data_IF_387273130089
#
_entry.id   IF_387273130089
#
_cell.length_a   1.000
_cell.length_b   1.000
_cell.length_c   1.000
_cell.angle_alpha   90.00
_cell.angle_beta   90.00
_cell.angle_gamma   90.00
#
_symmetry.space_group_name_H-M   'P 1'
#
loop_
_entity.id
_entity.type
_entity.pdbx_description
1 polymer ?
#
# COMPACT_ATOMS: atom_id res chain seq x y z
N UNK A 1 -21.53 -26.95 -38.46
CA UNK A 1 -21.14 -28.40 -37.47
C UNK A 1 -21.82 -28.48 -36.33
N UNK A 2 -22.35 -29.61 -36.02
CA UNK A 2 -23.63 -29.70 -35.29
C UNK A 2 -23.66 -29.54 -33.60
N UNK A 3 -24.02 -29.18 -33.11
CA UNK A 3 -24.12 -29.14 -31.36
C UNK A 3 -24.71 -30.52 -31.15
N UNK A 4 -23.95 -31.33 -30.12
CA UNK A 4 -24.81 -32.30 -29.21
C UNK A 4 -24.70 -32.00 -28.01
N UNK A 5 -26.01 -31.68 -27.50
CA UNK A 5 -26.22 -32.39 -25.96
C UNK A 5 -26.39 -33.62 -25.57
N UNK A 6 -25.91 -34.19 -24.63
CA UNK A 6 -26.37 -35.24 -24.24
C UNK A 6 -25.33 -35.41 -22.75
N UNK A 7 -26.45 -35.51 -21.36
CA UNK A 7 -26.44 -36.42 -20.01
C UNK A 7 -25.70 -36.07 -18.86
N UNK A 8 -27.00 -34.97 -18.30
CA UNK A 8 -27.32 -35.34 -17.23
C UNK A 8 -27.32 -36.73 -16.68
N UNK A 9 -26.44 -37.56 -15.90
CA UNK A 9 -27.67 -38.60 -14.83
C UNK A 9 -26.19 -38.86 -13.87
N UNK A 10 -27.06 -38.83 -12.66
CA UNK A 10 -26.34 -39.58 -11.36
C UNK A 10 -25.75 -38.79 -10.51
N UNK A 11 -26.79 -38.55 -9.52
CA UNK A 11 -26.53 -38.23 -7.82
C UNK A 11 -27.51 -39.23 -7.44
N UNK A 12 -27.29 -39.50 -5.90
CA UNK A 12 -27.85 -40.20 -5.15
C UNK A 12 -27.00 -41.71 -4.99
N UNK A 13 -26.31 -41.53 -3.73
CA UNK A 13 -26.40 -42.59 -2.87
C UNK A 13 -26.49 -44.00 -2.49
N UNK A 14 -26.72 -44.50 -1.60
CA UNK A 14 -26.49 -45.13 0.12
C UNK A 14 -25.26 -45.37 0.56
N UNK A 15 -24.95 -44.87 1.86
CA UNK A 15 -24.65 -45.40 3.03
C UNK A 15 -24.40 -46.67 3.54
N UNK A 16 -23.55 -46.85 3.68
CA UNK A 16 -23.51 -48.34 4.67
C UNK A 16 -22.06 -48.03 5.87
N UNK A 17 -23.14 -47.81 7.07
CA UNK A 17 -22.44 -48.08 8.71
C UNK A 17 -21.65 -49.36 8.57
N UNK A 18 -20.42 -49.28 9.36
CA UNK A 18 -19.65 -50.09 9.77
C UNK A 18 -19.55 -49.86 11.17
N UNK A 19 -19.84 -50.06 12.47
CA UNK A 19 -19.58 -50.07 13.72
C UNK A 19 -18.08 -51.23 13.90
N UNK A 20 -16.73 -50.76 14.64
CA UNK A 20 -16.25 -51.48 15.17
C UNK A 20 -15.92 -50.69 16.36
N UNK A 21 -16.10 -51.60 17.46
CA UNK A 21 -15.56 -52.01 18.71
C UNK A 21 -14.28 -51.23 19.20
N UNK A 22 -14.03 -50.98 20.72
CA UNK A 22 -12.86 -50.27 21.09
C UNK A 22 -11.66 -50.79 21.86
N UNK A 23 -10.87 -50.29 22.14
CA UNK A 23 -9.79 -51.18 23.38
C UNK A 23 -9.60 -49.24 23.88
N UNK A 24 -9.64 -49.24 24.75
CA UNK A 24 -8.75 -48.76 26.00
C UNK A 24 -7.46 -48.52 25.95
N UNK A 25 -7.09 -46.58 25.97
CA UNK A 25 -5.98 -46.25 25.91
C UNK A 25 -5.44 -44.84 26.90
N UNK A 26 -5.19 -45.10 28.26
CA UNK A 26 -4.30 -44.31 28.88
C UNK A 26 -4.87 -42.92 28.92
N UNK A 27 -5.22 -42.49 29.84
CA UNK A 27 -5.37 -40.83 30.31
C UNK A 27 -4.73 -40.18 30.32
N UNK A 28 -4.55 -39.15 29.22
CA UNK A 28 -3.67 -37.85 30.16
C UNK A 28 -4.84 -36.82 31.00
N UNK A 29 -5.14 -36.49 31.48
CA UNK A 29 -5.68 -35.41 32.18
C UNK A 29 -5.27 -34.20 31.24
N UNK A 30 -5.87 -34.03 30.27
CA UNK A 30 -6.60 -32.78 29.32
C UNK A 30 -7.20 -31.99 30.78
N UNK A 31 -6.63 -31.45 31.60
CA UNK A 31 -6.87 -29.87 32.57
C UNK A 31 -7.34 -28.80 31.11
N UNK A 32 -8.81 -28.70 30.41
CA UNK A 32 -8.88 -27.56 30.04
C UNK A 32 -8.62 -26.84 30.96
N UNK A 33 -7.45 -25.79 30.72
CA UNK A 33 -7.72 -24.58 30.75
C UNK A 33 -9.05 -23.90 30.30
N UNK A 34 -9.85 -23.60 30.75
CA UNK A 34 -11.12 -22.86 30.95
C UNK A 34 -10.42 -21.39 31.55
N UNK A 35 -9.32 -20.84 30.83
CA UNK A 35 -9.60 -19.52 30.93
C UNK A 35 -10.56 -18.66 30.23
N UNK A 36 -11.25 -18.50 31.57
CA UNK A 36 -12.31 -17.53 31.20
C UNK A 36 -12.05 -16.30 31.07
N UNK A 37 -12.02 -16.01 29.36
CA UNK A 37 -11.88 -14.43 28.76
C UNK A 37 -12.29 -13.44 29.53
N UNK A 38 -10.88 -12.69 30.32
CA UNK A 38 -10.97 -11.58 31.26
C UNK A 38 -12.10 -10.55 30.12
N UNK A 39 -12.89 -9.69 31.12
CA UNK A 39 -13.94 -8.75 30.72
C UNK A 39 -12.85 -7.83 30.07
N UNK A 40 -12.61 -7.59 28.50
CA UNK A 40 -11.69 -6.55 28.08
C UNK A 40 -13.20 -5.21 28.63
N UNK A 41 -11.89 -4.20 29.02
CA UNK A 41 -12.46 -3.07 29.70
C UNK A 41 -13.29 -2.09 28.42
N UNK A 42 -14.21 -1.09 28.78
CA UNK A 42 -15.03 -0.15 27.36
C UNK A 42 -13.46 0.60 26.81
N UNK A 43 -12.80 1.01 27.97
CA UNK A 43 -11.54 1.75 27.87
C UNK A 43 -10.60 0.80 27.16
N UNK A 44 -10.54 -0.12 27.09
CA UNK A 44 -9.60 -1.17 26.45
C UNK A 44 -9.93 -1.19 24.54
N UNK A 45 -11.29 -1.63 24.92
CA UNK A 45 -11.65 -1.23 23.30
C UNK A 45 -11.92 -0.32 22.43
N UNK A 46 -11.92 1.00 22.94
CA UNK A 46 -11.90 2.35 22.69
C UNK A 46 -10.30 2.30 21.85
N UNK A 47 -9.35 2.23 23.05
CA UNK A 47 -8.03 2.45 22.16
C UNK A 47 -7.87 1.02 21.77
N UNK A 48 -8.46 0.16 21.53
CA UNK A 48 -8.33 -0.80 20.08
C UNK A 48 -8.45 -0.12 18.80
N UNK A 49 -9.62 0.09 18.91
CA UNK A 49 -10.69 0.74 18.08
C UNK A 49 -9.65 2.05 17.28
N UNK A 50 -9.11 3.04 18.58
CA UNK A 50 -8.44 4.04 17.84
C UNK A 50 -7.14 3.73 16.90
N UNK A 51 -6.59 2.83 17.72
CA UNK A 51 -5.27 2.02 17.31
C UNK A 51 -5.70 1.69 15.64
N UNK A 52 -6.27 0.33 15.43
CA UNK A 52 -6.89 0.29 14.56
C UNK A 52 -7.37 1.10 13.21
N UNK A 53 -7.85 2.41 13.97
CA UNK A 53 -8.72 3.49 12.90
C UNK A 53 -6.67 4.06 12.33
N UNK A 54 -5.89 3.84 12.79
CA UNK A 54 -4.23 4.70 12.48
C UNK A 54 -3.99 3.10 11.29
N UNK A 55 -4.12 1.88 11.83
CA UNK A 55 -3.71 0.65 10.93
C UNK A 55 -4.38 0.77 9.76
N UNK A 56 -5.43 1.08 9.63
CA UNK A 56 -6.77 1.34 8.69
C UNK A 56 -6.06 2.51 7.72
N UNK A 57 -5.42 3.41 8.17
CA UNK A 57 -5.21 4.41 7.50
C UNK A 57 -6.41 5.77 7.38
N UNK A 58 -7.73 5.34 8.15
CA UNK A 58 -8.48 5.94 8.37
C UNK A 58 -8.66 8.05 7.65
N UNK A 59 -7.48 8.10 8.43
CA UNK A 59 -7.74 9.51 8.49
C UNK A 59 -6.94 10.19 7.70
N UNK A 60 -5.93 9.13 6.52
CA UNK A 60 -5.43 10.06 5.58
C UNK A 60 -6.44 10.02 4.39
N UNK A 61 -7.68 9.14 4.23
CA UNK A 61 -8.69 9.28 3.37
C UNK A 61 -9.68 10.26 4.25
N UNK A 62 -9.93 10.59 5.38
CA UNK A 62 -11.37 10.86 5.56
C UNK A 62 -11.00 12.19 6.44
N UNK A 63 -10.14 13.04 6.56
CA UNK A 63 -9.58 14.54 6.72
C UNK A 63 -8.83 14.86 6.11
N UNK A 64 -10.10 16.04 5.64
CA UNK A 64 -9.28 17.25 4.66
C UNK A 64 -8.77 18.46 5.41
N UNK A 65 -9.28 18.71 6.54
CA UNK A 65 -8.93 19.48 7.53
C UNK A 65 -8.36 18.74 8.85
N UNK A 66 -6.82 18.89 9.11
CA UNK A 66 -6.27 18.46 10.49
C UNK A 66 -7.14 18.70 11.85
N UNK A 67 -7.79 20.24 11.72
CA UNK A 67 -8.41 20.29 12.75
C UNK A 67 -9.88 19.91 13.02
N UNK A 68 -10.01 18.70 12.15
CA UNK A 68 -11.44 18.60 11.88
C UNK A 68 -11.22 17.01 11.80
N UNK A 69 -10.86 16.09 11.86
CA UNK A 69 -10.28 14.57 11.94
C UNK A 69 -11.19 13.91 11.40
N UNK A 70 -11.53 13.26 10.59
CA UNK A 70 -12.44 11.83 10.10
C UNK A 70 -13.59 12.98 9.24
N UNK A 71 -13.33 14.40 9.02
CA UNK A 71 -14.60 14.81 8.74
C UNK A 71 -14.90 14.86 6.99
N UNK A 72 -14.25 14.41 6.34
CA UNK A 72 -14.43 13.80 5.24
C UNK A 72 -13.66 15.13 3.95
N UNK A 73 -14.39 15.36 2.90
CA UNK A 73 -14.17 16.13 1.89
C UNK A 73 -12.55 16.49 1.14
N UNK A 74 -11.60 15.12 1.12
CA UNK A 74 -10.79 15.03 0.86
C UNK A 74 -10.88 14.51 -0.91
N UNK A 75 -10.28 15.35 -1.37
CA UNK A 75 -10.24 14.96 -3.20
C UNK A 75 -8.85 14.08 -3.34
N UNK A 76 -9.84 12.97 -4.20
CA UNK A 76 -8.89 11.58 -4.39
C UNK A 76 -9.36 11.97 -6.56
N UNK A 77 -8.29 12.23 -7.00
CA UNK A 77 -8.23 12.25 -8.34
C UNK A 77 -7.87 11.16 -8.61
N UNK A 78 -8.73 10.35 -9.73
CA UNK A 78 -8.69 8.77 -10.47
C UNK A 78 -8.57 9.02 -11.92
N UNK A 79 -8.45 8.39 -12.59
CA UNK A 79 -8.00 8.20 -14.03
C UNK A 79 -9.98 8.39 -14.35
N UNK A 80 -10.70 8.52 -13.50
CA UNK A 80 -12.67 8.25 -13.87
C UNK A 80 -13.15 9.72 -13.19
N UNK A 81 -12.23 10.44 -12.86
CA UNK A 81 -12.28 11.89 -12.16
C UNK A 81 -11.94 11.48 -10.95
N UNK A 82 -13.00 12.85 -10.03
CA UNK A 82 -12.37 12.97 -8.21
C UNK A 82 -13.61 12.24 -7.60
N UNK A 83 -12.93 11.77 -7.04
CA UNK A 83 -13.77 11.25 -5.48
C UNK A 83 -13.46 12.24 -4.68
N UNK A 84 -14.42 12.28 -3.93
CA UNK A 84 -14.32 12.92 -2.45
C UNK A 84 -14.70 12.08 -1.36
N UNK A 85 -13.54 11.97 0.15
CA UNK A 85 -14.35 11.27 0.84
C UNK A 85 -15.51 11.53 2.24
N UNK A 86 -16.14 11.14 2.62
CA UNK A 86 -17.21 11.61 3.35
C UNK A 86 -16.58 11.22 4.66
N UNK A 87 -17.64 12.48 5.90
CA UNK A 87 -17.40 12.39 7.02
C UNK A 87 -17.76 11.02 7.33
N UNK A 88 -16.96 10.31 8.33
CA UNK A 88 -17.19 8.76 9.41
C UNK A 88 -17.15 9.32 10.90
N UNK A 89 -17.41 10.96 11.25
CA UNK A 89 -17.34 11.14 12.34
C UNK A 89 -18.86 10.69 13.02
N UNK A 90 -19.25 10.51 14.17
CA UNK A 90 -20.50 10.20 15.17
C UNK A 90 -21.72 11.55 14.44
N UNK A 91 -21.33 12.20 13.88
CA UNK A 91 -22.60 13.30 13.66
C UNK A 91 -23.58 12.85 12.99
N UNK A 92 -24.88 12.96 13.37
CA UNK A 92 -25.98 12.40 13.57
C UNK A 92 -26.49 12.85 11.92
N UNK A 93 -26.31 14.06 11.60
CA UNK A 93 -26.78 14.58 10.27
C UNK A 93 -26.06 14.30 9.05
N UNK A 94 -24.64 14.74 9.41
CA UNK A 94 -24.11 14.69 8.17
C UNK A 94 -22.85 13.11 8.29
N UNK A 95 -22.18 12.81 9.22
CA UNK A 95 -21.66 11.71 9.43
C UNK A 95 -22.40 10.49 10.06
N UNK A 96 -21.01 9.48 10.83
CA UNK A 96 -22.23 8.01 10.83
C UNK A 96 -22.66 7.81 11.86
N UNK A 97 -23.22 8.98 12.75
CA UNK A 97 -23.82 8.89 13.92
C UNK A 97 -25.35 8.24 13.85
N UNK A 98 -25.92 7.78 12.58
CA UNK A 98 -27.56 6.85 12.52
C UNK A 98 -26.69 5.70 12.34
N UNK A 99 -25.28 5.36 11.75
CA UNK A 99 -25.34 3.63 11.72
C UNK A 99 -25.17 3.35 12.84
N UNK A 100 -26.11 1.67 12.08
CA UNK A 100 -26.01 0.89 13.58
C UNK A 100 -24.60 -0.13 13.59
N UNK A 101 -24.36 -1.05 14.09
CA UNK A 101 -23.27 -1.88 14.13
C UNK A 101 -23.21 -2.80 12.80
N UNK A 102 -24.49 -3.18 12.37
CA UNK A 102 -24.39 -4.08 11.36
C UNK A 102 -24.23 -3.33 10.17
N UNK A 103 -25.06 -1.88 9.88
CA UNK A 103 -24.83 -1.02 8.79
C UNK A 103 -23.14 -0.62 8.63
N UNK A 104 -22.29 -0.04 10.04
CA UNK A 104 -20.87 -0.15 9.78
C UNK A 104 -20.05 -1.22 9.14
N UNK A 105 -20.44 -2.10 10.09
CA UNK A 105 -19.65 -3.79 8.95
C UNK A 105 -20.23 -3.92 7.76
N UNK A 106 -21.40 -3.70 7.21
CA UNK A 106 -21.99 -3.66 5.85
C UNK A 106 -21.16 -2.51 5.07
N UNK A 107 -21.05 -1.46 5.78
CA UNK A 107 -20.20 -0.43 4.68
C UNK A 107 -18.64 -0.83 4.71
N UNK A 108 -18.02 -1.01 6.00
CA UNK A 108 -16.73 -1.87 5.50
C UNK A 108 -16.34 -2.85 4.75
N UNK A 109 -16.73 -4.05 5.28
CA UNK A 109 -16.77 -5.31 4.22
C UNK A 109 -17.60 -5.45 2.88
N UNK A 110 -18.60 -5.08 2.54
CA UNK A 110 -19.46 -5.49 1.00
C UNK A 110 -19.23 -4.12 0.78
N UNK A 111 -18.73 -2.78 1.21
CA UNK A 111 -19.23 -1.65 -0.03
C UNK A 111 -20.56 -1.03 -0.11
N UNK A 112 -21.39 -1.59 1.18
CA UNK A 112 -22.34 -1.11 0.93
C UNK A 112 -23.04 -0.13 2.29
N UNK A 113 -23.29 1.25 2.12
CA UNK A 113 -23.56 1.84 3.03
C UNK A 113 -25.23 2.42 3.52
N UNK A 114 -25.34 2.60 4.42
CA UNK A 114 -26.99 2.53 5.50
C UNK A 114 -27.81 2.72 4.96
N UNK A 115 -27.85 3.71 3.44
CA UNK A 115 -29.02 3.90 2.49
C UNK A 115 -28.95 2.81 1.31
N UNK A 116 -28.18 2.09 1.71
CA UNK A 116 -28.08 0.85 0.68
C UNK A 116 -27.60 0.92 -0.86
N UNK A 117 -26.92 2.12 -0.94
CA UNK A 117 -25.90 2.49 -2.56
C UNK A 117 -24.53 1.88 -2.06
N UNK A 118 -23.99 1.69 -3.09
CA UNK A 118 -22.32 0.86 -3.11
C UNK A 118 -21.39 1.47 -3.23
N UNK A 119 -20.57 1.89 -2.49
CA UNK A 119 -19.39 2.57 -1.53
C UNK A 119 -18.33 2.50 -3.49
N UNK A 120 -17.34 3.44 -3.76
CA UNK A 120 -16.31 3.09 -4.61
C UNK A 120 -14.99 2.34 -3.99
N UNK A 121 -14.78 1.57 -4.56
CA UNK A 121 -13.26 0.49 -4.05
C UNK A 121 -12.17 1.39 -4.16
N UNK A 122 -12.17 2.60 -4.25
CA UNK A 122 -11.45 3.65 -3.44
C UNK A 122 -11.24 3.82 -2.27
N UNK A 123 -12.62 3.16 -1.67
CA UNK A 123 -12.42 2.90 -0.12
C UNK A 123 -12.17 1.52 -0.34
N UNK A 124 -11.13 0.81 0.85
CA UNK A 124 -10.32 -0.58 0.33
C UNK A 124 -11.07 -1.49 0.66
N UNK A 125 -12.66 -1.58 0.72
CA UNK A 125 -13.54 -2.41 1.46
C UNK A 125 -13.42 -3.62 1.11
N UNK A 126 -12.85 -4.52 -0.25
CA UNK A 126 -12.27 -5.84 -0.60
C UNK A 126 -11.45 -6.52 0.42
N UNK A 127 -10.82 -5.28 1.02
CA UNK A 127 -9.32 -5.76 1.73
C UNK A 127 -10.11 -5.45 3.31
N UNK A 128 -10.59 -4.58 3.73
CA UNK A 128 -11.35 -4.61 5.05
C UNK A 128 -12.43 -5.35 5.13
N UNK A 129 -12.91 -6.53 4.34
CA UNK A 129 -13.80 -7.99 4.48
C UNK A 129 -12.41 -8.65 5.43
N UNK A 130 -11.90 -8.79 5.08
CA UNK A 130 -10.79 -9.62 6.30
C UNK A 130 -10.59 -9.35 7.45
N UNK A 131 -11.62 -8.10 7.66
CA UNK A 131 -11.11 -7.55 9.14
C UNK A 131 -11.89 -8.99 10.16
N UNK A 132 -11.55 -8.93 11.18
CA UNK A 132 -12.08 -9.98 12.54
C UNK A 132 -13.55 -9.41 13.04
N UNK A 133 -14.15 -10.06 13.32
CA UNK A 133 -15.34 -9.44 14.50
C UNK A 133 -15.01 -8.61 15.43
N UNK A 134 -14.04 -9.16 16.33
CA UNK A 134 -13.59 -8.30 17.93
C UNK A 134 -12.88 -7.23 16.87
N UNK A 135 -12.33 -6.42 16.25
CA UNK A 135 -11.35 -5.55 15.53
C UNK A 135 -12.89 -4.58 14.68
N UNK A 136 -13.72 -5.07 13.73
CA UNK A 136 -15.25 -4.58 13.79
C UNK A 136 -15.14 -3.99 15.04
N UNK A 137 -16.19 -4.37 16.51
CA UNK A 137 -16.46 -4.17 17.06
C UNK A 137 -15.80 -3.15 17.54
N UNK A 138 -14.36 -2.52 17.72
CA UNK A 138 -13.33 -1.84 18.86
C UNK A 138 -13.73 -0.95 17.55
N UNK A 139 -13.39 -1.01 16.58
CA UNK A 139 -13.29 0.23 15.66
C UNK A 139 -15.27 0.71 15.37
N UNK A 140 -16.30 0.24 15.20
CA UNK A 140 -17.34 1.01 15.64
C UNK A 140 -17.38 1.27 16.97
N UNK A 141 -17.06 0.91 18.02
CA UNK A 141 -17.03 1.60 19.25
C UNK A 141 -16.38 3.15 19.26
N UNK A 142 -14.67 2.82 18.50
CA UNK A 142 -14.33 4.04 18.51
C UNK A 142 -14.81 5.11 17.74
N UNK A 143 -15.15 4.84 16.68
CA UNK A 143 -16.35 5.66 15.89
C UNK A 143 -16.93 6.55 16.29
N UNK A 144 -18.20 5.64 16.85
CA UNK A 144 -19.28 6.11 17.48
C UNK A 144 -19.13 6.81 18.72
N UNK A 145 -17.75 6.06 19.67
CA UNK A 145 -17.90 7.29 21.09
C UNK A 145 -16.41 7.81 21.07
N UNK A 146 -15.21 7.33 20.62
CA UNK A 146 -13.97 7.95 20.81
C UNK A 146 -13.65 9.53 19.49
N UNK A 147 -14.80 9.47 18.62
CA UNK A 147 -14.22 10.12 17.51
C UNK A 147 -15.35 11.65 18.12
N UNK A 148 -14.60 12.66 18.08
CA UNK A 148 -15.67 14.15 17.93
C UNK A 148 -16.83 14.57 16.81
N UNK A 149 -17.78 14.64 16.95
CA UNK A 149 -18.46 14.84 16.11
C UNK A 149 -18.42 16.18 15.54
N UNK A 150 -18.48 15.94 13.97
CA UNK A 150 -18.10 17.31 13.22
C UNK A 150 -18.95 17.54 11.88
N UNK A 151 -19.80 18.49 12.06
CA UNK A 151 -21.50 18.66 11.31
C UNK A 151 -20.77 19.18 9.35
N UNK A 152 -20.34 18.67 9.03
CA UNK A 152 -19.31 18.87 7.88
C UNK A 152 -20.69 18.63 6.51
N UNK A 153 -21.42 18.74 5.72
CA UNK A 153 -21.73 17.81 4.50
C UNK A 153 -21.01 16.91 3.95
N UNK A 154 -21.22 16.06 3.25
CA UNK A 154 -20.40 15.34 2.15
C UNK A 154 -20.17 16.34 0.60
N UNK A 155 -19.21 16.04 -0.17
CA UNK A 155 -19.42 16.70 -1.10
C UNK A 155 -19.80 15.42 -2.11
N UNK A 156 -20.56 15.77 -3.14
CA UNK A 156 -20.60 14.52 -4.04
C UNK A 156 -19.03 14.56 -5.00
N UNK A 157 -19.10 13.07 -5.46
CA UNK A 157 -18.14 12.82 -6.60
C UNK A 157 -18.60 13.17 -7.81
N UNK A 158 -17.09 13.94 -8.27
CA UNK A 158 -17.02 14.34 -9.95
C UNK A 158 -16.63 13.28 -10.98
N UNK A 159 -17.13 11.96 -11.12
CA UNK A 159 -17.23 11.29 -11.96
C UNK A 159 -17.54 11.33 -12.91
N UNK A 160 -16.70 10.86 -14.04
CA UNK A 160 -17.44 10.73 -15.81
C UNK A 160 -18.48 9.95 -16.28
N UNK A 161 -18.80 9.67 -17.03
CA UNK A 161 -19.63 8.67 -17.19
C UNK A 161 -18.81 7.39 -17.68
N UNK A 162 -18.93 6.44 -17.71
CA UNK A 162 -20.53 6.07 -17.31
C UNK A 162 -19.95 5.51 -15.58
N UNK A 163 -18.85 6.01 -15.03
CA UNK A 163 -18.43 5.88 -13.79
C UNK A 163 -19.29 6.86 -12.46
N UNK A 164 -19.77 7.65 -12.97
CA UNK A 164 -20.78 8.28 -11.98
C UNK A 164 -22.53 7.81 -11.83
N UNK A 165 -22.53 7.05 -12.70
CA UNK A 165 -24.45 5.65 -12.38
C UNK A 165 -24.10 5.00 -11.12
N UNK A 166 -24.33 4.79 -10.34
CA UNK A 166 -23.78 4.48 -9.03
C UNK A 166 -23.95 3.05 -8.70
N UNK A 167 -25.68 2.72 -9.73
CA UNK A 167 -25.82 1.26 -10.08
C UNK A 167 -25.47 0.30 -10.19
N UNK A 168 -24.16 0.85 -11.18
CA UNK A 168 -23.23 -0.24 -12.10
C UNK A 168 -22.11 -0.50 -11.04
N UNK A 169 -21.85 -0.11 -9.71
CA UNK A 169 -21.15 -0.55 -8.96
C UNK A 169 -21.87 -2.07 -8.64
N UNK A 170 -23.08 -2.60 -8.50
CA UNK A 170 -23.15 -3.49 -8.40
C UNK A 170 -22.98 -4.59 -9.14
N UNK A 171 -22.64 -4.51 -10.43
CA UNK A 171 -22.15 -5.59 -11.32
C UNK A 171 -20.78 -5.71 -11.15
N UNK A 172 -19.97 -4.42 -10.81
CA UNK A 172 -18.68 -4.58 -10.73
C UNK A 172 -18.11 -5.27 -8.87
N UNK A 173 -19.21 -5.13 -8.05
CA UNK A 173 -18.88 -5.90 -6.74
C UNK A 173 -19.30 -7.47 -7.23
N UNK A 174 -20.25 -7.92 -7.84
CA UNK A 174 -20.82 -9.29 -8.37
C UNK A 174 -19.33 -9.77 -8.86
N UNK A 175 -18.77 -9.03 -9.77
CA UNK A 175 -17.45 -9.57 -10.33
C UNK A 175 -16.07 -9.32 -9.82
N UNK A 176 -15.67 -8.41 -8.77
CA UNK A 176 -14.65 -8.43 -8.27
C UNK A 176 -14.64 -8.44 -6.84
N UNK A 177 -15.26 -8.29 -5.71
CA UNK A 177 -15.34 -7.88 -4.61
C UNK A 177 -16.31 -9.11 -3.73
N UNK A 178 -15.70 -10.44 -4.10
CA UNK A 178 -16.14 -12.00 -3.69
C UNK A 178 -16.68 -12.06 -2.45
N UNK A 179 -17.01 -12.79 -1.71
CA UNK A 179 -17.19 -13.32 -0.55
C UNK A 179 -16.11 -12.64 0.31
N UNK A 180 -17.03 -11.53 1.64
CA UNK A 180 -16.59 -10.91 2.49
C UNK A 180 -16.10 -11.87 3.75
N UNK A 181 -15.37 -13.22 3.51
CA UNK A 181 -15.11 -13.70 4.93
C UNK A 181 -13.90 -13.28 6.02
N UNK A 182 -13.92 -13.16 7.30
CA UNK A 182 -12.87 -12.37 7.75
C UNK A 182 -11.65 -13.70 7.18
N UNK A 183 -10.48 -12.97 7.73
CA UNK A 183 -9.06 -13.46 7.47
C UNK A 183 -9.16 -15.05 8.38
N UNK A 184 -8.78 -16.11 7.21
CA UNK A 184 -8.60 -17.67 7.68
C UNK A 184 -7.08 -17.41 8.25
N UNK A 185 -6.47 -18.41 9.52
CA UNK A 185 -5.54 -18.57 9.14
C UNK A 185 -4.68 -19.47 9.26
N UNK A 186 -3.99 -19.84 8.40
CA UNK A 186 -3.08 -21.14 8.15
C UNK A 186 -2.63 -21.63 9.02
N UNK A 187 -2.85 -22.53 9.27
CA UNK A 187 -2.12 -23.51 10.59
C UNK A 187 -0.97 -23.83 9.89
N UNK A 188 -0.40 -23.97 8.69
CA UNK A 188 1.03 -23.91 8.77
C UNK A 188 2.04 -23.00 9.13
N UNK A 189 1.08 -21.89 9.26
CA UNK A 189 2.08 -20.85 9.34
C UNK A 189 2.09 -20.37 11.43
N UNK A 190 3.10 -19.48 11.30
CA UNK A 190 3.26 -18.92 13.11
C UNK A 190 2.32 -17.97 13.02
N UNK A 191 2.03 -18.17 14.42
CA UNK A 191 0.65 -16.72 14.91
C UNK A 191 1.59 -15.20 14.36
N UNK A 192 2.60 -15.08 14.37
CA UNK A 192 3.11 -13.89 13.81
C UNK A 192 3.18 -13.84 12.18
N UNK A 193 3.31 -14.58 11.81
CA UNK A 193 3.06 -14.71 10.23
C UNK A 193 1.72 -14.70 10.08
N UNK A 194 0.64 -15.18 10.77
CA UNK A 194 -0.95 -15.12 10.62
C UNK A 194 -1.21 -13.44 10.71
N UNK A 195 -0.45 -12.95 11.81
CA UNK A 195 -0.75 -11.51 11.85
C UNK A 195 -0.80 -10.62 11.11
N UNK A 196 0.59 -11.04 10.38
CA UNK A 196 1.49 -10.18 9.28
C UNK A 196 0.42 -10.43 8.23
N UNK A 197 0.19 -11.41 7.61
CA UNK A 197 -0.71 -11.80 6.40
C UNK A 197 -2.23 -11.05 6.93
N UNK A 198 -2.46 -10.90 7.84
CA UNK A 198 -4.22 -10.26 8.28
C UNK A 198 -3.83 -8.95 8.47
N UNK A 199 -2.88 -8.05 8.41
CA UNK A 199 -2.70 -6.90 8.35
C UNK A 199 -2.32 -6.76 6.85
N UNK A 200 -1.50 -7.03 6.29
CA UNK A 200 -1.35 -6.91 4.83
C UNK A 200 -2.56 -6.88 4.03
N UNK A 201 -3.22 -7.82 3.92
CA UNK A 201 -4.35 -8.54 3.16
C UNK A 201 -5.61 -7.95 3.71
N UNK A 202 -5.98 -7.38 4.82
CA UNK A 202 -6.94 -6.77 5.41
C UNK A 202 -6.16 -4.63 5.67
N UNK A 203 -6.40 -4.94 7.10
CA UNK A 203 -6.64 -3.47 7.48
C UNK A 203 -5.55 -2.39 7.24
N UNK A 204 -4.54 -3.09 6.78
CA UNK A 204 -3.43 -1.91 6.14
C UNK A 204 -3.19 -2.35 4.47
N UNK A 205 -4.13 -2.96 4.07
CA UNK A 205 -4.32 -2.88 2.99
C UNK A 205 -3.07 -2.35 1.84
N UNK A 206 -2.01 -3.16 1.93
CA UNK A 206 -0.67 -2.52 0.94
C UNK A 206 -1.59 -3.43 -0.43
N UNK A 207 -1.78 -4.68 -0.73
CA UNK A 207 -2.62 -5.01 -1.98
C UNK A 207 -3.24 -3.95 -2.69
N UNK A 208 -3.76 -2.50 -2.23
CA UNK A 208 -4.75 -1.91 -3.19
C UNK A 208 -3.70 -0.69 -3.94
N UNK A 209 -2.11 -0.52 -3.55
CA UNK A 209 -1.22 -0.21 -3.75
C UNK A 209 -0.15 -0.98 -4.63
N UNK A 210 -0.11 -1.94 -4.10
CA UNK A 210 1.27 -2.72 -4.01
C UNK A 210 0.93 -4.34 -4.94
N UNK A 211 -0.45 -4.21 -5.97
CA UNK A 211 -0.90 -5.62 -6.65
C UNK A 211 -1.00 -4.89 -7.46
N UNK A 212 -1.40 -5.12 -8.87
CA UNK A 212 -1.41 -5.04 -10.01
C UNK A 212 -3.08 -4.91 -10.56
N UNK A 213 -3.51 -3.46 -10.78
CA UNK A 213 -4.96 -3.04 -11.14
C UNK A 213 -5.67 -3.92 -12.50
N UNK A 214 -6.78 -3.49 -12.50
CA UNK A 214 -7.49 -4.39 -14.13
C UNK A 214 -7.59 -2.55 -14.40
N UNK A 215 -8.58 -2.64 -15.81
CA UNK A 215 -8.99 -1.65 -15.96
C UNK A 215 -10.03 -1.31 -15.85
N UNK A 216 -10.71 -1.49 -15.10
CA UNK A 216 -11.79 -0.93 -13.94
C UNK A 216 -11.36 -0.49 -12.19
N UNK A 217 -10.54 -1.05 -11.88
CA UNK A 217 -9.60 -0.24 -10.99
C UNK A 217 -9.67 -1.32 -9.67
N UNK A 218 -10.11 -2.50 -9.82
CA UNK A 218 -10.13 -3.73 -9.17
C UNK A 218 -8.57 -4.12 -8.75
N UNK A 219 -7.75 -4.11 -8.02
CA UNK A 219 -7.01 -4.97 -8.03
C UNK A 219 -7.10 -6.68 -8.30
N UNK A 220 -6.27 -7.07 -8.76
CA UNK A 220 -6.20 -8.20 -9.29
C UNK A 220 -6.60 -9.74 -8.85
N UNK A 221 -6.20 -9.45 -7.57
CA UNK A 221 -5.95 -10.76 -6.57
C UNK A 221 -5.76 -9.99 -5.08
N UNK A 222 -6.56 -10.25 -4.00
CA UNK A 222 -6.65 -9.89 -3.09
C UNK A 222 -5.61 -10.49 -1.56
N UNK A 223 -5.07 -11.42 -2.04
CA UNK A 223 -4.45 -12.50 -1.05
C UNK A 223 -3.13 -13.25 -1.78
N UNK A 224 -2.18 -13.98 -1.41
CA UNK A 224 -1.06 -14.20 -1.84
C UNK A 224 -2.00 -15.98 -1.98
N UNK A 225 -2.81 -16.48 -1.79
CA UNK A 225 -3.24 -18.22 -2.63
C UNK A 225 -2.88 -18.59 -3.67
N UNK A 226 -1.26 -18.75 -4.19
CA UNK A 226 -1.08 -19.29 -5.08
C UNK A 226 -1.09 -18.41 -6.03
N UNK A 227 -0.93 -17.12 -5.86
CA UNK A 227 -1.14 -16.05 -7.14
C UNK A 227 -0.10 -15.41 -6.65
N UNK A 228 0.95 -14.98 -7.73
CA UNK A 228 2.29 -14.43 -8.00
C UNK A 228 1.83 -12.66 -8.03
N UNK A 229 0.84 -12.47 -8.71
CA UNK A 229 0.26 -10.84 -8.90
C UNK A 229 0.32 -10.34 -7.58
N UNK A 230 -0.28 -10.84 -6.43
CA UNK A 230 -0.50 -10.29 -5.05
C UNK A 230 0.84 -9.36 -4.17
N UNK A 231 1.28 -8.66 -4.75
CA UNK A 231 1.84 -7.56 -4.48
C UNK A 231 3.29 -7.49 -4.91
N UNK A 232 2.80 -7.51 -6.42
CA UNK A 232 3.68 -7.94 -7.46
C UNK A 232 4.25 -6.52 -7.70
N UNK A 233 3.57 -5.04 -7.35
CA UNK A 233 3.96 -3.60 -8.13
C UNK A 233 2.38 -3.62 -8.95
N UNK A 234 2.35 -2.14 -9.10
CA UNK A 234 1.68 -1.45 -9.57
C UNK A 234 1.81 0.07 -9.93
N UNK A 235 1.24 0.45 -11.32
CA UNK A 235 1.48 1.92 -11.21
C UNK A 235 -0.19 3.04 -11.11
N UNK A 236 -0.13 3.27 -10.02
CA UNK A 236 -1.33 4.39 -9.75
C UNK A 236 -1.38 5.98 -8.99
N UNK A 237 -2.20 6.96 -10.30
CA UNK A 237 -2.19 7.90 -10.52
C UNK A 237 -0.21 8.55 -10.40
N UNK A 238 0.27 7.99 -11.24
CA UNK A 238 1.47 9.08 -12.17
C UNK A 238 2.43 7.88 -10.69
N UNK A 239 2.38 7.17 -9.77
CA UNK A 239 3.25 6.49 -8.65
C UNK A 239 3.14 5.38 -9.15
N UNK A 240 4.65 4.81 -9.20
CA UNK A 240 4.82 3.35 -9.08
C UNK A 240 5.00 2.55 -7.72
N UNK A 241 4.38 1.65 -7.38
CA UNK A 241 4.43 0.96 -6.29
C UNK A 241 4.95 0.01 -6.33
N UNK A 242 6.46 -0.06 -5.48
CA UNK A 242 6.98 -1.36 -6.40
C UNK A 242 6.69 -2.32 -5.37
N UNK A 243 7.28 -3.92 -6.69
CA UNK A 243 6.74 -5.31 -6.28
C UNK A 243 7.74 -5.15 -4.56
N UNK A 244 6.72 -5.99 -3.64
CA UNK A 244 6.65 -6.41 -2.08
C UNK A 244 7.30 -7.93 -2.46
N UNK A 245 6.95 -8.54 -3.34
CA UNK A 245 7.77 -9.82 -3.74
C UNK A 245 9.13 -9.98 -4.17
N UNK A 246 9.78 -11.07 -3.81
CA UNK A 246 11.32 -11.69 -4.07
C UNK A 246 12.37 -11.06 -4.05
N UNK A 247 12.09 -10.76 -2.40
CA UNK A 247 13.02 -9.78 -2.01
C UNK A 247 12.83 -8.67 -2.19
N UNK A 248 12.64 -7.37 -1.94
CA UNK A 248 12.60 -5.97 -1.74
C UNK A 248 13.90 -6.03 -2.55
N UNK A 249 13.87 -5.28 -4.12
CA UNK A 249 14.71 -5.36 -5.13
C UNK A 249 16.15 -5.08 -4.88
N UNK A 250 16.88 -5.81 -4.46
CA UNK A 250 18.28 -5.31 -4.33
C UNK A 250 18.73 -4.52 -4.22
N UNK A 251 18.70 -3.22 -3.39
CA UNK A 251 18.83 -1.80 -3.42
C UNK A 251 20.36 -1.17 -2.77
N UNK A 252 21.44 -0.54 -3.44
CA UNK A 252 22.28 -0.13 -3.69
C UNK A 252 23.79 -1.33 -3.89
N UNK A 253 24.78 -0.35 -4.30
CA UNK A 253 25.90 -1.55 -4.10
C UNK A 253 26.12 -2.03 -2.88
N UNK A 254 25.74 -2.30 -1.87
CA UNK A 254 25.43 -3.38 -1.02
C UNK A 254 24.60 -4.74 -1.64
N UNK A 255 25.32 -6.00 -1.36
CA UNK A 255 24.43 -6.91 -1.85
C UNK A 255 23.56 -7.71 -0.93
N UNK A 256 22.57 -6.31 -0.06
CA UNK A 256 21.85 -6.64 0.85
C UNK A 256 20.88 -6.48 0.61
N UNK A 257 19.78 -7.57 0.39
CA UNK A 257 18.31 -7.70 0.43
C UNK A 257 17.92 -6.94 2.01
N UNK A 258 16.75 -6.46 2.19
CA UNK A 258 16.14 -5.66 3.10
C UNK A 258 15.81 -6.44 3.81
N UNK A 259 16.73 -6.45 5.12
CA UNK A 259 16.34 -7.25 6.16
C UNK A 259 15.03 -6.90 7.11
N UNK A 260 14.07 -7.62 7.66
CA UNK A 260 12.84 -7.18 8.80
C UNK A 260 13.13 -6.66 9.20
N UNK A 261 14.75 -5.98 9.99
CA UNK A 261 15.09 -4.63 10.99
C UNK A 261 14.53 -3.35 9.66
N UNK A 262 15.15 -4.04 8.28
CA UNK A 262 14.67 -2.43 7.54
C UNK A 262 13.81 -1.71 7.06
N UNK A 263 13.13 -3.24 6.91
CA UNK A 263 11.52 -2.54 6.87
C UNK A 263 10.94 -2.39 8.01
N UNK A 264 11.26 -2.92 9.00
CA UNK A 264 10.33 -2.08 10.16
C UNK A 264 11.19 -0.61 10.64
N UNK A 265 12.08 -0.27 10.31
CA UNK A 265 13.06 0.53 10.10
C UNK A 265 12.12 1.97 9.20
N UNK A 266 11.79 1.05 8.41
CA UNK A 266 11.52 1.94 7.13
C UNK A 266 9.80 2.52 7.48
N UNK A 267 8.85 1.29 7.76
CA UNK A 267 7.49 1.75 7.83
C UNK A 267 7.41 2.67 9.79
N UNK A 268 8.41 2.44 10.41
CA UNK A 268 8.17 3.13 11.28
C UNK A 268 8.51 4.96 11.12
N UNK A 269 9.45 4.91 10.12
CA UNK A 269 10.49 6.59 10.01
C UNK A 269 9.90 6.95 8.33
N UNK A 270 9.77 6.43 7.60
CA UNK A 270 9.84 6.28 6.47
C UNK A 270 11.09 6.54 5.81
N UNK A 271 12.40 6.21 6.52
CA UNK A 271 13.99 6.57 5.98
C UNK A 271 14.72 5.39 6.70
N UNK A 272 15.43 4.67 5.92
CA UNK A 272 16.40 3.81 5.54
C UNK A 272 17.72 4.45 5.20
N UNK A 273 18.88 4.02 5.32
CA UNK A 273 19.96 4.22 4.73
C UNK A 273 20.50 4.35 3.24
N UNK A 274 19.62 2.86 2.55
CA UNK A 274 19.09 3.06 0.91
C UNK A 274 17.85 3.21 0.23
N UNK A 275 16.87 4.23 1.40
CA UNK A 275 15.56 4.34 1.23
C UNK A 275 14.50 5.28 1.86
N UNK A 276 14.30 6.10 0.85
CA UNK A 276 12.98 6.82 1.58
C UNK A 276 11.97 6.85 1.24
N UNK A 277 10.92 7.08 2.12
CA UNK A 277 9.59 7.13 1.75
C UNK A 277 8.82 8.71 0.72
N UNK A 278 7.92 8.15 -0.74
CA UNK A 278 7.92 9.46 -1.56
C UNK A 278 6.72 8.98 -1.69
N UNK A 279 5.82 9.85 -2.36
CA UNK A 279 4.31 9.89 -3.12
C UNK A 279 3.36 9.83 -1.76
N UNK A 280 2.60 8.76 -2.21
CA UNK A 280 0.87 8.00 -1.46
C UNK A 280 2.07 7.59 0.00
N UNK A 281 3.29 6.82 -0.21
CA UNK A 281 3.63 6.23 1.08
C UNK A 281 4.20 6.90 2.03
N UNK A 282 4.19 8.19 1.68
CA UNK A 282 4.36 9.10 2.92
C UNK A 282 3.33 9.86 3.63
N UNK A 283 2.14 9.75 3.07
CA UNK A 283 1.32 9.58 3.35
C UNK A 283 1.13 8.28 4.86
N UNK A 284 1.14 7.24 4.16
CA UNK A 284 0.79 5.98 4.93
C UNK A 284 1.84 6.04 6.24
N UNK A 285 2.53 6.23 5.93
CA UNK A 285 3.74 6.55 7.16
C UNK A 285 3.21 7.55 7.91
N UNK A 286 2.62 8.51 7.16
CA UNK A 286 2.55 9.76 8.46
C UNK A 286 1.36 9.29 9.57
N UNK A 287 0.21 8.94 8.67
CA UNK A 287 -1.00 9.19 8.92
C UNK A 287 -1.40 7.39 9.85
N UNK A 288 -0.26 6.51 9.12
CA UNK A 288 -0.54 4.58 9.77
C UNK A 288 0.95 4.54 10.50
N UNK A 289 1.35 4.09 9.40
CA UNK A 289 2.72 2.81 9.65
C UNK A 289 3.19 3.30 10.71
N UNK A 290 3.85 4.28 11.20
CA UNK A 290 4.56 4.88 12.35
C UNK A 290 3.78 4.74 13.58
N UNK A 291 2.46 4.45 13.65
CA UNK A 291 1.89 4.12 14.84
C UNK A 291 1.49 2.59 15.44
N UNK A 292 2.03 1.69 14.44
CA UNK A 292 1.64 0.42 14.77
C UNK A 292 2.92 0.01 15.87
N UNK A 293 2.20 -0.86 16.46
CA UNK A 293 3.33 -1.67 17.34
C UNK A 293 3.75 -2.12 16.91
N UNK A 294 5.29 -2.76 17.93
CA UNK A 294 6.17 -3.09 17.34
C UNK A 294 6.16 -4.68 16.85
N UNK A 295 4.80 -5.43 17.69
CA UNK A 295 4.58 -6.48 17.23
C UNK A 295 4.19 -6.51 16.06
N UNK A 296 3.13 -5.66 15.72
CA UNK A 296 2.26 -5.45 14.60
C UNK A 296 3.56 -5.17 13.10
N UNK A 297 4.51 -4.32 13.31
CA UNK A 297 5.55 -3.62 12.29
C UNK A 297 6.42 -5.28 12.20
N UNK A 298 6.93 -6.00 13.16
CA UNK A 298 7.77 -7.59 13.33
C UNK A 298 6.55 -8.43 12.31
N UNK A 299 5.38 -8.28 12.46
CA UNK A 299 4.49 -9.41 11.85
C UNK A 299 4.54 -9.21 10.12
N UNK A 300 4.05 -7.78 10.15
CA UNK A 300 3.86 -7.52 8.36
C UNK A 300 5.63 -7.56 7.72
N UNK A 301 6.47 -7.24 8.70
CA UNK A 301 7.84 -7.54 8.32
C UNK A 301 7.67 -9.16 7.71
N UNK A 302 7.89 -10.06 9.00
CA UNK A 302 8.10 -11.34 8.85
C UNK A 302 7.06 -12.09 7.58
N UNK A 303 5.88 -11.69 7.38
CA UNK A 303 4.80 -11.57 6.05
C UNK A 303 5.72 -11.55 4.81
N UNK A 304 6.00 -10.56 4.45
CA UNK A 304 6.73 -9.46 3.55
C UNK A 304 7.86 -10.27 3.12
N UNK A 305 8.55 -10.84 4.02
CA UNK A 305 9.69 -11.90 3.63
C UNK A 305 9.57 -13.13 3.95
N UNK A 306 8.51 -13.46 4.12
CA UNK A 306 8.37 -14.58 4.32
C UNK A 306 8.25 -16.04 2.77
N UNK A 307 8.83 -17.39 2.90
CA UNK A 307 8.87 -17.31 1.41
C UNK A 307 7.69 -17.79 0.19
N UNK A 308 6.44 -17.57 0.89
CA UNK A 308 5.74 -17.70 -0.15
C UNK A 308 5.37 -16.42 -1.03
N UNK A 309 6.02 -15.33 -0.19
CA UNK A 309 6.26 -14.32 -0.96
C UNK A 309 7.61 -14.28 -2.05
N UNK A 310 8.22 -14.85 -2.19
CA UNK A 310 9.43 -14.92 -2.33
C UNK A 310 9.55 -15.76 -4.07
N UNK A 311 8.45 -16.70 -3.92
CA UNK A 311 8.27 -17.62 -4.99
C UNK A 311 7.89 -16.26 -6.55
N UNK A 312 8.80 -16.71 -7.28
CA UNK A 312 8.52 -16.69 -8.54
C UNK A 312 9.13 -15.17 -9.40
N UNK A 313 10.16 -14.57 -8.29
CA UNK A 313 10.57 -13.36 -8.40
C UNK A 313 11.91 -13.58 -9.36
N UNK A 314 12.21 -12.82 -10.42
CA UNK A 314 13.40 -12.54 -11.22
C UNK A 314 14.54 -11.83 -10.16
N UNK A 315 15.55 -12.28 -9.76
CA UNK A 315 16.66 -11.50 -9.51
C UNK A 315 16.76 -9.61 -10.51
N UNK A 316 17.25 -8.94 -10.03
CA UNK A 316 17.49 -8.05 -10.38
C UNK A 316 18.75 -8.14 -10.89
N UNK A 317 19.29 -8.04 -12.02
CA UNK A 317 20.86 -7.61 -13.22
C UNK A 317 21.64 -7.09 -11.80
N UNK A 318 23.16 -8.21 -12.15
CA UNK A 318 24.11 -7.84 -11.14
C UNK A 318 24.39 -6.35 -11.25
N UNK A 319 25.18 -5.69 -10.45
CA UNK A 319 25.68 -3.94 -10.98
C UNK A 319 27.06 -4.42 -10.53
N UNK A 320 28.04 -3.52 -11.46
CA UNK A 320 29.43 -3.65 -11.79
C UNK A 320 29.90 -2.32 -11.31
N UNK A 321 30.49 -2.95 -9.74
CA UNK A 321 31.03 -1.89 -8.66
C UNK A 321 32.40 -1.06 -9.02
N UNK A 322 32.97 -1.18 -10.34
CA UNK A 322 34.32 -0.84 -11.21
C UNK A 322 33.54 0.57 -12.16
N UNK A 323 32.29 0.72 -12.41
CA UNK A 323 32.16 1.84 -13.12
C UNK A 323 31.45 2.63 -12.65
N UNK A 324 31.50 2.72 -10.85
CA UNK A 324 30.86 3.47 -10.16
C UNK A 324 31.63 5.05 -10.24
N UNK A 325 33.11 4.54 -10.06
CA UNK A 325 34.53 5.45 -9.35
C UNK A 325 34.74 6.13 -11.19
N UNK A 326 34.35 6.21 -12.22
CA UNK A 326 34.56 6.58 -13.65
C UNK A 326 33.57 7.67 -13.18
N UNK A 327 32.04 7.29 -12.75
CA UNK A 327 31.41 9.02 -13.27
C UNK A 327 31.76 10.24 -12.34
N UNK A 328 31.66 9.14 -10.98
CA UNK A 328 32.36 10.13 -9.72
C UNK A 328 33.56 11.32 -9.91
N UNK A 329 34.31 10.39 -10.70
CA UNK A 329 35.73 11.36 -11.10
C UNK A 329 35.52 12.04 -12.14
N UNK A 330 34.86 11.90 -13.29
CA UNK A 330 34.68 12.62 -14.47
C UNK A 330 33.62 14.05 -13.89
N UNK A 331 32.67 13.67 -12.83
CA UNK A 331 32.35 14.73 -12.68
C UNK A 331 32.31 15.72 -12.16
N UNK A 332 33.61 15.31 -10.94
CA UNK A 332 34.66 16.17 -10.35
C UNK A 332 35.24 17.17 -10.76
N UNK A 333 35.96 16.33 -11.84
CA UNK A 333 37.09 16.42 -13.30
C UNK A 333 36.06 17.81 -13.89
N UNK A 334 34.76 18.03 -13.43
CA UNK A 334 34.28 18.73 -14.71
C UNK A 334 34.00 18.80 -16.06
N UNK A 335 34.43 17.16 -16.32
CA UNK A 335 33.65 16.12 -17.89
C UNK A 335 32.36 16.17 -17.68
N UNK A 336 31.75 17.06 -18.27
CA UNK A 336 30.29 16.99 -18.52
C UNK A 336 29.63 16.74 -20.52
N UNK A 337 29.74 15.34 -20.43
CA UNK A 337 29.68 14.80 -21.56
C UNK A 337 28.18 14.70 -21.93
N UNK A 338 27.28 15.22 -21.24
CA UNK A 338 26.04 15.12 -21.53
C UNK A 338 25.12 16.04 -21.30
N UNK A 339 23.87 16.53 -21.53
CA UNK A 339 23.37 17.26 -20.80
C UNK A 339 22.45 17.16 -19.87
N UNK A 340 22.18 15.79 -19.61
CA UNK A 340 21.89 14.86 -18.25
C UNK A 340 22.92 15.18 -17.35
N UNK A 341 24.14 14.94 -17.14
CA UNK A 341 25.06 15.07 -16.33
C UNK A 341 25.24 16.87 -16.24
N UNK A 342 25.26 17.70 -17.08
CA UNK A 342 25.40 19.12 -16.69
C UNK A 342 23.90 19.42 -16.22
N UNK A 343 22.97 19.11 -16.38
CA UNK A 343 21.75 19.39 -15.09
C UNK A 343 21.69 18.44 -13.74
N UNK A 344 22.49 17.34 -13.69
CA UNK A 344 22.32 16.90 -12.71
C UNK A 344 23.54 17.40 -11.52
N UNK A 345 24.66 17.67 -12.22
CA UNK A 345 25.79 18.84 -11.34
C UNK A 345 25.18 20.01 -10.98
N UNK A 346 24.26 20.83 -11.91
CA UNK A 346 23.79 21.99 -11.81
C UNK A 346 22.36 21.67 -10.12
N UNK A 347 22.16 21.11 -10.29
CA UNK A 347 20.48 20.70 -9.48
C UNK A 347 20.45 19.58 -8.18
N UNK A 348 21.31 18.28 -8.55
CA UNK A 348 21.26 17.42 -8.11
C UNK A 348 22.45 17.03 -6.82
N UNK A 349 23.59 17.11 -7.51
CA UNK A 349 24.92 16.76 -7.04
C UNK A 349 25.11 17.45 -5.78
N UNK A 350 24.63 18.69 -4.91
CA UNK A 350 24.60 19.37 -3.60
C UNK A 350 23.68 18.36 -2.55
N UNK A 351 23.04 17.73 -2.78
CA UNK A 351 22.39 16.51 -2.07
C UNK A 351 22.45 15.46 -2.52
N UNK A 352 22.75 14.74 -3.42
CA UNK A 352 22.71 13.50 -3.87
C UNK A 352 24.16 12.81 -4.24
N UNK A 353 25.49 13.85 -4.11
CA UNK A 353 26.78 13.74 -4.35
C UNK A 353 27.19 13.00 -5.63
N UNK A 354 28.48 13.96 -6.19
CA UNK A 354 29.26 13.31 -7.37
C UNK A 354 28.94 12.05 -7.80
N UNK A 355 29.35 10.97 -6.42
CA UNK A 355 29.33 9.48 -6.83
C UNK A 355 27.53 9.18 -6.47
N UNK A 356 26.97 9.74 -6.58
CA UNK A 356 25.45 9.46 -6.36
C UNK A 356 24.83 8.51 -4.86
N UNK A 357 25.97 8.65 -4.60
CA UNK A 357 25.52 8.15 -2.60
C UNK A 357 24.93 8.72 -1.90
N UNK A 358 24.43 10.35 -1.79
CA UNK A 358 23.77 11.06 -1.20
C UNK A 358 24.23 11.40 0.35
N UNK A 359 23.38 11.95 0.42
CA UNK A 359 24.30 12.51 2.47
C UNK A 359 23.04 11.60 3.14
N UNK A 360 23.72 10.57 3.58
CA UNK A 360 22.79 9.91 4.55
C UNK A 360 22.25 10.63 6.27
N UNK A 361 21.37 9.98 6.82
CA UNK A 361 19.93 9.40 6.28
C UNK A 361 18.57 10.47 5.38
N UNK A 362 19.73 11.64 5.27
CA UNK A 362 18.99 12.96 4.44
C UNK A 362 18.56 13.04 2.87
N UNK A 363 19.15 12.60 2.36
CA UNK A 363 19.32 12.51 0.66
C UNK A 363 19.81 10.63 0.44
N UNK A 364 18.70 10.16 0.32
CA UNK A 364 19.01 8.55 -0.53
C UNK A 364 19.71 8.60 -1.89
N UNK A 365 20.82 7.25 -1.95
CA UNK A 365 21.56 7.30 -2.70
C UNK A 365 20.93 7.04 -3.73
N UNK A 366 21.17 7.04 -4.93
CA UNK A 366 20.69 7.19 -6.28
C UNK A 366 21.70 5.89 -7.00
N UNK A 367 22.70 5.62 -6.31
CA UNK A 367 23.61 4.81 -7.11
C UNK A 367 22.98 3.25 -6.05
N UNK A 368 22.82 2.54 -7.44
CA UNK A 368 22.01 1.21 -6.73
C UNK A 368 20.35 0.90 -6.38
N UNK A 369 19.86 2.11 -6.68
CA UNK A 369 18.47 2.54 -5.73
C UNK A 369 16.98 1.92 -6.26
N UNK A 370 16.92 0.92 -5.64
CA UNK A 370 15.75 0.43 -6.29
C UNK A 370 14.34 1.34 -7.26
N UNK A 371 13.92 2.51 -6.88
CA UNK A 371 13.11 3.46 -7.86
C UNK A 371 13.92 4.20 -9.08
N UNK A 372 15.68 3.49 -8.81
CA UNK A 372 16.71 4.14 -10.00
C UNK A 372 16.20 3.14 -10.69
N UNK A 373 16.54 2.04 -10.19
CA UNK A 373 16.51 0.65 -10.76
C UNK A 373 15.12 0.34 -11.66
N UNK A 374 14.38 0.87 -11.05
CA UNK A 374 12.67 -0.20 -11.43
C UNK A 374 12.53 0.02 -13.09
N UNK A 375 11.66 -0.97 -13.49
CA UNK A 375 11.72 -0.98 -14.88
C UNK A 375 10.53 0.28 -15.24
N UNK A 376 9.67 0.56 -14.52
CA UNK A 376 8.64 1.72 -14.70
C UNK A 376 9.37 2.73 -13.68
N UNK A 377 9.36 3.66 -14.68
CA UNK A 377 9.99 5.28 -14.01
C UNK A 377 9.17 5.95 -14.14
N UNK A 378 7.97 5.53 -13.47
CA UNK A 378 6.99 6.94 -13.08
C UNK A 378 7.53 7.54 -12.15
N UNK A 379 7.99 7.12 -11.14
CA UNK A 379 7.75 7.51 -9.44
C UNK A 379 9.21 8.37 -9.43
N UNK A 380 10.19 7.75 -9.97
CA UNK A 380 11.37 9.34 -10.61
C UNK A 380 10.76 9.90 -11.36
N UNK A 381 10.34 9.64 -12.03
CA UNK A 381 9.93 11.13 -13.21
C UNK A 381 9.15 12.10 -12.05
N UNK A 382 8.23 11.58 -11.21
CA UNK A 382 7.37 12.33 -10.24
C UNK A 382 7.98 13.06 -9.64
N UNK A 383 8.79 12.50 -8.70
CA UNK A 383 10.06 12.95 -7.54
C UNK A 383 10.47 14.36 -8.69
N UNK A 384 11.39 14.10 -10.12
CA UNK A 384 11.70 15.26 -10.30
C UNK A 384 10.81 16.14 -11.11
N UNK A 385 9.38 16.27 -11.09
CA UNK A 385 8.27 16.85 -11.89
C UNK A 385 8.09 18.33 -10.30
N UNK A 386 7.75 17.22 -9.07
CA UNK A 386 6.53 17.22 -8.18
C UNK A 386 7.88 17.60 -7.05
N UNK A 387 8.54 17.68 -6.79
CA UNK A 387 9.57 17.40 -5.33
C UNK A 387 9.11 16.20 -5.01
N UNK A 388 9.62 16.00 -3.72
CA UNK A 388 8.93 14.81 -2.57
C UNK A 388 9.59 15.55 -1.08
N UNK A 389 8.88 14.86 -0.37
CA UNK A 389 8.67 15.61 1.56
C UNK A 389 9.10 13.96 2.07
N UNK A 390 9.72 13.85 2.91
CA UNK A 390 10.04 12.81 3.85
C UNK A 390 8.79 12.58 4.93
N UNK A 391 8.17 12.04 5.26
CA UNK A 391 7.38 12.16 6.42
C UNK A 391 7.89 12.66 7.46
N UNK A 392 7.22 13.28 8.90
CA UNK A 392 7.42 13.69 10.03
C UNK A 392 7.17 12.63 11.02
N UNK A 393 7.96 11.76 11.24
CA UNK A 393 7.71 10.83 12.41
C UNK A 393 8.30 11.29 14.07
N UNK A 394 7.94 10.32 14.70
CA UNK A 394 8.63 10.03 15.99
C UNK A 394 9.60 9.78 16.02
N UNK A 395 10.26 9.07 15.13
CA UNK A 395 11.20 8.26 15.11
C UNK A 395 12.43 9.74 14.13
N UNK A 396 12.03 10.19 13.11
CA UNK A 396 12.62 10.80 12.16
C UNK A 396 11.58 12.25 11.96
N UNK A 397 11.47 12.97 12.83
CA UNK A 397 10.71 14.33 13.13
C UNK A 397 10.94 15.78 11.42
N UNK A 398 12.32 15.54 11.26
CA UNK A 398 12.64 16.53 10.46
C UNK A 398 11.67 16.04 8.76
N UNK A 399 11.32 16.59 8.05
CA UNK A 399 10.21 16.60 7.08
C UNK A 399 11.37 17.04 5.53
N UNK A 400 12.40 16.56 5.66
CA UNK A 400 13.38 16.92 4.70
C UNK A 400 12.53 16.83 3.42
N UNK A 401 12.43 17.91 2.03
CA UNK A 401 12.24 18.14 0.76
C UNK A 401 12.99 18.08 -0.10
N UNK A 402 12.96 17.30 -1.26
CA UNK A 402 13.26 17.95 -2.45
C UNK A 402 12.53 18.58 -3.12
N UNK A 403 13.33 19.88 -3.66
CA UNK A 403 12.30 20.61 -4.80
C UNK A 403 11.78 20.10 -5.78
N UNK A 404 11.04 20.86 -6.03
CA UNK A 404 10.10 20.71 -7.50
C UNK A 404 10.98 21.34 -8.81
N UNK A 405 11.41 20.50 -9.91
CA UNK A 405 12.08 21.02 -11.18
C UNK A 405 11.17 21.07 -12.54
N UNK A 406 9.60 20.56 -12.46
CA UNK A 406 8.71 20.67 -13.32
C UNK A 406 8.36 22.00 -13.89
N UNK A 407 8.28 23.04 -13.29
CA UNK A 407 8.32 24.49 -13.56
C UNK A 407 9.31 25.02 -14.68
N UNK A 408 10.25 24.87 -14.43
CA UNK A 408 11.55 24.75 -15.16
C UNK A 408 12.68 23.94 -16.41
N UNK A 409 12.74 23.02 -16.07
CA UNK A 409 12.47 21.64 -16.70
C UNK A 409 12.03 21.36 -18.00
N UNK A 410 12.12 21.12 -19.00
CA UNK A 410 11.22 20.60 -20.16
C UNK A 410 11.14 18.83 -19.75
N UNK A 411 10.47 18.57 -20.50
CA UNK A 411 10.22 17.15 -20.85
C UNK A 411 11.73 16.08 -20.90
N UNK A 412 12.62 16.82 -22.02
CA UNK A 412 13.70 16.42 -22.88
C UNK A 412 14.51 16.08 -21.68
N UNK A 413 14.83 17.64 -21.25
CA UNK A 413 15.62 18.17 -19.61
C UNK A 413 15.62 16.80 -18.72
N UNK A 414 14.20 16.37 -18.25
CA UNK A 414 14.47 15.88 -17.14
C UNK A 414 14.35 14.30 -18.24
N UNK A 415 13.82 13.96 -19.03
CA UNK A 415 14.19 12.59 -19.86
C UNK A 415 16.16 12.32 -19.85
N UNK A 416 16.68 13.00 -19.88
CA UNK A 416 18.42 13.11 -20.23
C UNK A 416 18.71 13.11 -18.93
N UNK A 417 18.26 13.65 -17.98
CA UNK A 417 18.74 13.64 -16.57
C UNK A 417 18.74 12.39 -16.06
N UNK A 418 17.06 12.02 -15.97
CA UNK A 418 17.14 10.74 -15.40
C UNK A 418 17.72 9.52 -16.44
N UNK A 419 17.95 9.27 -17.34
CA UNK A 419 18.69 8.60 -18.13
C UNK A 419 19.67 8.37 -17.73
N UNK A 420 20.58 9.65 -17.53
CA UNK A 420 22.35 9.55 -16.86
C UNK A 420 22.11 9.35 -15.59
N UNK A 421 21.15 9.13 -15.05
CA UNK A 421 21.38 8.93 -13.06
C UNK A 421 20.91 7.51 -13.47
N UNK A 422 20.32 6.65 -14.40
CA UNK A 422 19.80 5.30 -14.40
C UNK A 422 20.83 4.55 -14.66
N UNK A 423 22.19 5.01 -15.87
CA UNK A 423 23.37 4.96 -16.28
C UNK A 423 24.27 5.14 -15.36
N UNK A 424 24.29 5.98 -14.69
CA UNK A 424 25.38 6.51 -13.80
C UNK A 424 25.89 5.36 -12.62
N UNK A 425 27.09 5.56 -12.02
CA UNK A 425 27.68 4.63 -11.02
C UNK A 425 27.25 3.61 -10.77
N UNK A 426 27.71 2.77 -12.20
CA UNK A 426 27.32 1.48 -11.73
C UNK A 426 25.36 0.83 -12.23
N UNK A 427 24.46 2.03 -12.46
CA UNK A 427 23.30 1.84 -12.59
C UNK A 427 22.88 1.17 -13.84
N UNK A 428 22.09 0.50 -13.99
CA UNK A 428 21.70 -0.64 -15.44
C UNK A 428 19.89 -0.37 -15.25
N UNK A 429 19.48 0.54 -15.97
CA UNK A 429 18.32 0.87 -16.26
C UNK A 429 18.24 0.98 -17.92
N UNK A 430 16.82 1.02 -17.89
CA UNK A 430 16.55 1.68 -19.41
C UNK A 430 16.44 3.36 -19.06
N UNK A 431 16.63 4.10 -20.24
CA UNK A 431 16.41 5.33 -20.46
C UNK A 431 15.25 5.97 -20.29
N UNK A 432 14.96 7.12 -20.19
CA UNK A 432 13.93 7.57 -19.59
C UNK A 432 13.99 8.52 -20.82
N UNK A 433 12.47 8.24 -21.66
CA UNK A 433 12.00 9.10 -22.71
C UNK A 433 11.12 10.04 -22.22
N UNK A 434 11.09 11.46 -23.37
CA UNK A 434 10.52 12.46 -23.22
C UNK A 434 9.16 12.44 -23.05
N UNK A 435 8.51 10.99 -23.92
CA UNK A 435 6.73 10.68 -23.85
C UNK A 435 6.45 10.34 -22.28
N UNK A 436 7.65 9.37 -21.93
CA UNK A 436 7.40 9.07 -20.31
C UNK A 436 7.08 10.54 -19.51
N UNK A 437 7.55 11.29 -19.75
CA UNK A 437 7.94 12.12 -18.59
C UNK A 437 6.83 13.27 -18.75
N UNK A 438 6.06 13.79 -20.22
CA UNK A 438 5.13 14.31 -21.03
C UNK A 438 4.02 13.59 -20.28
N UNK A 439 3.72 12.49 -20.33
CA UNK A 439 2.34 11.77 -19.50
C UNK A 439 2.46 11.57 -17.85
N UNK A 440 3.58 11.25 -17.38
CA UNK A 440 3.59 11.63 -15.52
C UNK A 440 3.16 13.56 -15.52
N UNK A 441 4.10 14.18 -16.50
CA UNK A 441 3.53 15.60 -16.05
C UNK A 441 2.25 15.83 -15.78
N UNK A 442 1.49 14.92 -17.53
CA UNK A 442 -0.07 15.15 -16.91
C UNK A 442 -0.85 14.94 -15.73
N UNK A 443 -0.37 13.70 -15.15
CA UNK A 443 -0.72 13.02 -14.15
C UNK A 443 -0.92 14.34 -13.08
N UNK A 444 0.39 14.82 -13.07
CA UNK A 444 1.17 15.27 -12.09
C UNK A 444 0.52 16.89 -11.68
N UNK A 445 0.44 17.53 -12.70
CA UNK A 445 -0.43 18.71 -13.34
C UNK A 445 -1.71 18.64 -12.44
N UNK A 446 -2.70 17.45 -12.76
CA UNK A 446 -3.99 17.66 -12.55
C UNK A 446 -3.92 17.26 -11.34
N UNK A 447 -3.18 16.69 -10.34
CA UNK A 447 -3.07 16.68 -8.53
C UNK A 447 -3.31 17.47 -7.64
N UNK A 448 -2.56 18.74 -8.23
CA UNK A 448 -2.24 20.17 -7.74
C UNK A 448 -4.08 20.91 -7.77
#
# INVERSE_FOLDING_TARGET
>A
MKITFDRLRQYLIPVFALMCSGAPGSGANAQTLNATPTPVTVDAQLAKGAYLAKVGDCAACHTANKAQPFAGGLPLATPFGTLYSTNITPDASTGIGGYSYDDFAKALRQGIAKDGHRLYPAMPYPSYAKIDDSDMHALYRYFTQGVKPVAQPNRASELRFPFNVRTLMTVWDRLYAHDPLPYQTDPHQSVEWNRGAYLVQGLAHCGACHTPHGMLGQESVLDDKDNTAFLSGNTLAGWYAPNLRGHMAQTSASDKVWSKADLVAYLRSGRMHDGAAFGPMTEVINDSTQYLHDEDLNAIATYLTSPSLQTGATPPAAQQSGRADQTAVALRAGHIDSTGAHLYLDNCAACHRTDGTGAMPAFPSLRGNASVLSGDPASLIHIVLSGSHMPSTAAAPTPLAMPDFGWRLTDQQIADLLSFVRSSWGNRAAAVTAGEVAKVRGVAISAK
#
